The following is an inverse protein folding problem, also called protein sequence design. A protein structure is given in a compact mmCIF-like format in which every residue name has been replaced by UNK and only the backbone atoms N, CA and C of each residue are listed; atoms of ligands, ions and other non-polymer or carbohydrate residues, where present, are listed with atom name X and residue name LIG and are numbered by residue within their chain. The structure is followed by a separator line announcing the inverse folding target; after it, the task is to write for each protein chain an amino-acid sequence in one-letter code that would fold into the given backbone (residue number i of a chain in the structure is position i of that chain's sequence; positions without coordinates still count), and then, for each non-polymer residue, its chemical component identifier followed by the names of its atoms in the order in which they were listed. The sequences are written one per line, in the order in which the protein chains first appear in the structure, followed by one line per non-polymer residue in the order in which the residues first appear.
data_IF_042629022522
#
_entry.id   IF_042629022522
#
_cell.length_a   1.000
_cell.length_b   1.000
_cell.length_c   1.000
_cell.angle_alpha   90.00
_cell.angle_beta   90.00
_cell.angle_gamma   90.00
#
_symmetry.space_group_name_H-M   'P 1'
#
loop_
_entity.id
_entity.type
_entity.pdbx_description
1 polymer ?
#
# COMPACT_ATOMS: atom_id res chain seq x y z
N UNK A 1 -2.88 -5.66 24.47
CA UNK A 1 -1.97 -6.29 23.70
C UNK A 1 -1.91 -5.00 22.52
N UNK A 2 -1.18 -4.24 21.65
CA UNK A 2 -1.72 -3.40 20.50
C UNK A 2 -1.46 -4.86 19.42
N UNK A 3 -2.61 -4.59 18.16
CA UNK A 3 -1.48 -5.87 17.50
C UNK A 3 -1.41 -5.29 15.98
N UNK A 4 -0.70 -4.94 15.47
CA UNK A 4 -0.05 -4.08 13.92
C UNK A 4 0.03 -5.11 12.87
N UNK A 5 -0.58 -4.44 11.70
CA UNK A 5 -0.73 -5.27 10.32
C UNK A 5 -0.11 -4.97 9.33
N UNK A 6 0.85 -5.42 8.79
CA UNK A 6 1.87 -4.57 7.81
C UNK A 6 0.77 -4.51 6.64
N UNK A 7 0.71 -2.62 5.89
CA UNK A 7 0.22 -2.89 4.27
C UNK A 7 0.93 -2.66 3.43
N UNK A 8 0.37 -2.38 2.31
CA UNK A 8 1.22 -1.59 0.97
C UNK A 8 0.08 -0.80 0.52
N UNK A 9 0.15 -0.07 -0.18
CA UNK A 9 -0.55 0.98 -1.20
C UNK A 9 0.42 1.55 -1.84
N UNK A 10 -0.83 2.02 -3.28
CA UNK A 10 -0.07 2.46 -4.22
C UNK A 10 -0.91 3.85 -4.47
N UNK A 11 -0.18 5.17 -4.41
CA UNK A 11 -1.25 6.30 -5.01
C UNK A 11 -0.19 6.29 -5.87
N UNK A 12 -1.18 7.50 -6.99
CA UNK A 12 -1.03 7.70 -8.24
C UNK A 12 -0.96 9.61 -8.13
N UNK A 13 -0.37 10.12 -9.19
CA UNK A 13 -0.90 11.67 -9.17
C UNK A 13 -1.70 12.07 -9.82
N UNK A 14 -2.06 10.67 -10.82
CA UNK A 14 -3.76 10.73 -11.74
C UNK A 14 -4.76 10.10 -10.86
N UNK A 15 -4.45 8.99 -10.63
CA UNK A 15 -5.18 8.32 -9.59
C UNK A 15 -5.86 8.05 -8.46
N UNK A 16 -6.29 7.99 -7.54
CA UNK A 16 -6.69 7.91 -5.88
C UNK A 16 -5.98 6.88 -5.45
N UNK A 17 -5.56 7.15 -4.41
CA UNK A 17 -4.56 5.92 -3.73
C UNK A 17 -5.54 4.60 -3.51
N UNK A 18 -4.60 3.26 -3.98
CA UNK A 18 -5.41 2.06 -3.95
C UNK A 18 -4.60 1.33 -3.05
N UNK A 19 -5.78 0.90 -1.94
CA UNK A 19 -4.98 -0.16 -0.91
C UNK A 19 -4.83 -1.79 -1.70
N UNK A 20 -3.63 -2.24 -1.29
CA UNK A 20 -3.05 -3.04 -2.05
C UNK A 20 -3.65 -4.83 -0.88
N UNK A 21 -4.04 -4.04 0.51
CA UNK A 21 -4.47 -5.24 1.16
C UNK A 21 -3.31 -4.81 2.73
N UNK A 22 -3.99 -5.79 3.55
CA UNK A 22 -3.09 -6.11 4.69
C UNK A 22 -1.89 -7.63 4.68
N UNK A 23 -0.60 -7.14 4.91
CA UNK A 23 0.07 -8.65 4.70
C UNK A 23 0.31 -8.70 6.28
N UNK A 24 1.14 -10.07 6.10
CA UNK A 24 1.64 -10.51 7.75
C UNK A 24 3.25 -10.65 7.32
N UNK A 25 3.85 -10.61 5.95
CA UNK A 25 5.24 -10.73 5.69
C UNK A 25 5.66 -9.14 4.66
N UNK A 26 6.41 -8.94 4.93
CA UNK A 26 7.30 -7.70 4.06
C UNK A 26 7.47 -8.65 2.55
N UNK A 27 7.76 -9.27 2.45
CA UNK A 27 8.39 -9.96 0.90
C UNK A 27 6.47 -10.21 0.59
N UNK A 28 4.91 -10.67 0.94
CA UNK A 28 3.70 -10.73 0.37
C UNK A 28 3.52 -9.43 -0.12
N UNK A 29 3.81 -8.34 0.52
CA UNK A 29 3.72 -6.84 0.66
C UNK A 29 4.49 -6.11 -0.95
N UNK A 30 5.77 -6.53 -0.82
CA UNK A 30 6.62 -6.30 -2.04
C UNK A 30 6.37 -6.90 -2.91
N UNK A 31 5.41 -7.84 -3.14
CA UNK A 31 5.15 -8.77 -4.54
C UNK A 31 3.96 -8.12 -5.07
N UNK A 32 2.83 -7.93 -3.95
CA UNK A 32 1.55 -7.40 -4.27
C UNK A 32 2.09 -5.69 -5.46
N UNK A 33 2.70 -5.04 -4.40
CA UNK A 33 3.56 -3.84 -5.16
C UNK A 33 4.58 -4.27 -6.67
N UNK A 34 5.17 -4.94 -6.59
CA UNK A 34 5.80 -5.40 -7.92
C UNK A 34 4.30 -5.80 -8.61
N UNK A 35 3.39 -6.94 -8.31
CA UNK A 35 2.47 -6.87 -9.08
C UNK A 35 1.67 -5.96 -10.12
N UNK A 36 1.42 -4.63 -9.00
CA UNK A 36 0.59 -3.72 -9.48
C UNK A 36 0.85 -2.57 -10.12
N UNK A 37 2.50 -2.53 -9.89
CA UNK A 37 3.23 -1.83 -11.17
C UNK A 37 2.71 -2.25 -12.76
N UNK A 38 2.15 -3.37 -12.97
CA UNK A 38 0.97 -3.42 -14.55
C UNK A 38 0.15 -2.61 -14.36
N UNK A 39 -0.72 -2.59 -13.47
CA UNK A 39 -1.86 -1.69 -13.52
C UNK A 39 -2.32 -0.61 -13.73
N UNK A 40 -0.52 0.35 -13.71
CA UNK A 40 -0.79 1.79 -13.86
C UNK A 40 0.20 1.61 -15.03
N UNK A 41 -0.26 2.87 -16.05
CA UNK A 41 0.96 2.89 -16.87
C UNK A 41 1.89 3.22 -16.43
N UNK A 42 3.15 3.29 -17.46
CA UNK A 42 4.89 3.69 -17.29
C UNK A 42 4.72 4.95 -16.88
N UNK A 43 4.04 5.90 -17.74
CA UNK A 43 3.90 7.28 -17.85
C UNK A 43 3.40 7.93 -16.31
N UNK A 44 2.67 7.19 -15.60
CA UNK A 44 2.15 7.59 -14.30
C UNK A 44 3.13 7.66 -13.04
N UNK A 45 3.31 8.97 -12.17
CA UNK A 45 4.21 9.16 -11.39
C UNK A 45 3.11 7.98 -10.31
N UNK A 46 3.97 7.29 -9.71
CA UNK A 46 3.46 6.77 -8.81
C UNK A 46 4.19 6.52 -7.48
N UNK A 47 3.50 6.38 -6.27
CA UNK A 47 4.25 6.21 -4.65
C UNK A 47 3.76 5.25 -3.98
N UNK A 48 4.67 4.38 -4.03
CA UNK A 48 4.69 2.91 -3.05
C UNK A 48 4.59 3.45 -1.71
N UNK A 49 3.70 3.06 -1.23
CA UNK A 49 3.18 2.98 0.42
C UNK A 49 3.35 1.77 0.99
N UNK A 50 4.22 1.60 1.93
CA UNK A 50 4.67 0.44 2.99
C UNK A 50 5.03 0.80 4.78
N UNK A 51 3.88 0.26 5.22
CA UNK A 51 3.84 0.88 6.67
C UNK A 51 3.04 -0.30 7.46
N UNK A 52 2.65 -0.14 9.18
CA UNK A 52 1.96 -1.22 9.38
C UNK A 52 1.25 0.05 10.65
N UNK A 53 -0.23 -0.52 10.45
CA UNK A 53 -1.61 -0.18 11.16
C UNK A 53 -1.58 -1.12 11.84
N UNK A 54 -2.56 -0.65 13.31
CA UNK A 54 -3.35 -1.07 14.59
C UNK A 54 -4.57 -1.52 13.73
N UNK A 55 -4.43 -3.32 14.07
CA UNK A 55 -5.32 -4.01 13.60
C UNK A 55 -6.79 -3.82 14.46
N UNK A 56 -8.16 -3.72 13.57
CA UNK A 56 -8.77 -3.06 14.14
C UNK A 56 -9.19 -1.32 13.50
N UNK A 57 -8.16 -0.12 13.33
CA UNK A 57 -8.28 1.07 12.87
C UNK A 57 -8.00 0.77 11.28
N UNK A 58 -9.25 1.70 10.53
CA UNK A 58 -9.18 1.96 9.03
C UNK A 58 -7.65 2.66 9.18
N UNK A 59 -6.44 2.28 8.04
CA UNK A 59 -5.81 3.01 7.91
C UNK A 59 -6.23 4.09 6.93
N UNK A 60 -5.45 5.41 7.70
CA UNK A 60 -5.81 6.63 7.44
C UNK A 60 -4.18 6.73 6.11
N UNK A 61 -5.00 7.45 5.08
CA UNK A 61 -3.73 7.62 3.99
C UNK A 61 -3.74 9.33 4.52
N UNK A 62 -2.34 9.65 5.07
CA UNK A 62 -2.28 10.92 5.00
C UNK A 62 -1.27 10.96 3.74
N UNK A 63 -1.71 11.89 2.55
CA UNK A 63 -0.10 12.16 1.68
C UNK A 63 0.50 13.36 2.54
N UNK A 64 1.34 12.94 2.69
CA UNK A 64 3.11 13.87 2.71
C UNK A 64 3.46 14.25 1.83
#
# INVERSE_FOLDING_TARGET
MKRYRLYAGVTSSRYSTYFLGGYSRLRDAKRAIKNSKHMYPSRVNYRIWLGYYEVGTTPIYTEQ
#
